data_IF_445018297632
#
_entry.id   IF_445018297632
#
_cell.length_a   1.000
_cell.length_b   1.000
_cell.length_c   1.000
_cell.angle_alpha   90.00
_cell.angle_beta   90.00
_cell.angle_gamma   90.00
#
_symmetry.space_group_name_H-M   'P 1'
#
loop_
_entity.id
_entity.type
_entity.pdbx_description
1 polymer ?
#
# COMPACT_ATOMS: atom_id res chain seq x y z
N UNK A 1 3.21 -1.84 -2.07
CA UNK A 1 2.10 -1.83 -1.12
C UNK A 1 2.05 -2.05 -0.07
N UNK A 2 0.97 -1.60 0.84
CA UNK A 2 1.36 -2.59 1.88
C UNK A 2 0.91 -3.14 2.21
N UNK A 3 1.95 -4.38 3.37
CA UNK A 3 1.80 -5.62 3.45
C UNK A 3 0.40 -6.44 3.41
N UNK A 4 0.24 -7.31 2.91
CA UNK A 4 -1.49 -8.05 3.24
C UNK A 4 -1.71 -7.83 4.62
N UNK A 5 -2.97 -7.79 5.38
CA UNK A 5 -3.29 -8.04 6.70
C UNK A 5 -3.38 -9.52 6.36
N UNK A 6 -3.46 -10.49 7.50
CA UNK A 6 -3.42 -11.89 7.35
C UNK A 6 -4.91 -12.20 7.25
N UNK A 7 -4.93 -13.62 6.23
CA UNK A 7 -6.07 -14.11 6.22
C UNK A 7 -6.60 -15.40 7.56
N UNK A 8 -7.74 -15.60 8.34
CA UNK A 8 -7.87 -16.07 9.34
C UNK A 8 -6.84 -17.36 9.49
N UNK A 9 -6.06 -18.23 8.88
CA UNK A 9 -4.98 -19.41 8.69
C UNK A 9 -4.23 -18.70 9.09
N UNK A 10 -3.64 -17.58 9.06
CA UNK A 10 -2.17 -17.27 9.29
C UNK A 10 -2.28 -16.63 10.73
N UNK A 11 -3.37 -16.83 11.81
CA UNK A 11 -3.08 -16.47 13.21
C UNK A 11 -2.03 -17.67 13.90
N UNK A 12 -1.67 -18.72 13.34
CA UNK A 12 -0.84 -19.49 13.88
C UNK A 12 0.40 -18.72 13.83
N UNK A 13 0.90 -18.13 12.54
CA UNK A 13 2.04 -17.79 11.95
C UNK A 13 2.48 -16.40 12.31
N UNK A 14 1.33 -15.84 13.08
CA UNK A 14 2.35 -14.40 13.60
C UNK A 14 3.30 -14.12 14.50
N UNK A 15 4.02 -15.20 14.95
CA UNK A 15 5.48 -14.69 15.45
C UNK A 15 6.05 -15.35 15.05
N UNK A 16 5.88 -16.12 13.74
CA UNK A 16 7.01 -17.10 12.86
C UNK A 16 8.17 -15.83 13.13
N UNK A 17 9.28 -16.65 13.13
CA UNK A 17 10.29 -15.87 12.42
C UNK A 17 10.45 -15.31 11.42
N UNK A 18 10.19 -16.19 10.39
CA UNK A 18 10.03 -15.97 8.53
C UNK A 18 8.94 -14.94 8.63
N UNK A 19 7.74 -15.14 9.54
CA UNK A 19 6.83 -13.91 8.73
C UNK A 19 7.25 -12.68 9.39
N UNK A 20 7.84 -12.74 10.49
CA UNK A 20 8.17 -10.90 11.36
C UNK A 20 9.34 -10.15 10.32
N UNK A 21 10.27 -11.28 10.50
CA UNK A 21 11.12 -10.93 8.93
C UNK A 21 10.83 -10.32 7.95
N UNK A 22 9.70 -11.04 7.18
CA UNK A 22 9.42 -10.97 5.91
C UNK A 22 8.59 -9.46 6.22
N UNK A 23 7.88 -9.53 6.84
CA UNK A 23 6.54 -8.09 7.38
C UNK A 23 8.08 -6.89 7.89
N UNK A 24 8.48 -6.87 8.39
CA UNK A 24 9.93 -5.89 8.81
C UNK A 24 10.29 -5.58 7.35
N UNK A 25 11.04 -6.23 6.72
CA UNK A 25 11.44 -6.03 5.20
C UNK A 25 10.43 -5.09 4.22
N UNK A 26 9.22 -5.74 4.17
CA UNK A 26 8.18 -5.23 3.53
C UNK A 26 7.99 -3.33 3.60
N UNK A 27 7.99 -3.45 5.18
CA UNK A 27 7.88 -2.44 5.90
C UNK A 27 8.78 -1.51 5.76
N UNK A 28 9.69 -1.59 5.84
CA UNK A 28 10.79 -0.68 5.26
C UNK A 28 10.95 -0.52 3.70
N UNK A 29 11.02 -1.34 3.20
CA UNK A 29 10.91 -1.19 1.46
C UNK A 29 9.50 -0.01 1.34
N UNK A 30 8.00 -0.09 1.84
CA UNK A 30 6.85 0.71 2.03
C UNK A 30 7.39 1.92 2.35
N UNK A 31 7.90 1.89 3.62
CA UNK A 31 8.13 3.19 4.40
C UNK A 31 9.17 4.00 3.23
N UNK A 32 10.22 3.65 3.19
CA UNK A 32 11.29 4.36 1.95
C UNK A 32 10.32 4.91 0.95
N UNK A 33 9.43 3.89 0.05
CA UNK A 33 8.61 4.72 -1.20
C UNK A 33 8.34 5.65 -0.73
N UNK A 34 7.43 5.57 -0.14
CA UNK A 34 6.71 6.62 0.58
C UNK A 34 7.82 8.27 0.67
N UNK A 35 8.51 8.19 1.66
CA UNK A 35 8.84 9.10 1.83
C UNK A 35 10.04 9.48 0.96
N UNK A 36 10.91 8.65 -0.26
CA UNK A 36 11.32 9.23 -1.25
C UNK A 36 10.30 9.67 -2.39
N UNK A 37 8.82 9.63 -2.56
CA UNK A 37 7.92 10.26 -3.43
C UNK A 37 8.23 11.50 -3.14
N UNK A 38 8.09 12.39 -4.08
CA UNK A 38 7.81 13.76 -3.78
C UNK A 38 6.60 14.76 -3.25
N UNK A 39 5.63 14.15 -3.82
CA UNK A 39 4.05 14.56 -3.14
C UNK A 39 3.81 14.05 -1.93
N UNK A 40 3.44 12.52 -1.47
CA UNK A 40 3.66 11.51 -0.49
C UNK A 40 4.61 12.08 0.61
N UNK A 41 5.36 12.52 0.65
CA UNK A 41 6.75 12.48 1.57
C UNK A 41 6.67 13.88 2.46
N UNK A 42 5.40 15.19 1.43
CA UNK A 42 4.49 16.17 1.92
C UNK A 42 3.91 15.81 3.10
N UNK A 43 3.63 15.03 3.02
CA UNK A 43 2.31 14.52 3.59
C UNK A 43 2.02 15.10 5.27
N UNK A 44 0.76 15.67 5.67
CA UNK A 44 0.75 16.01 6.95
C UNK A 44 0.61 14.50 8.22
N UNK A 45 0.16 13.74 7.17
CA UNK A 45 0.19 12.65 8.24
C UNK A 45 0.62 11.83 8.62
N UNK A 46 1.83 11.55 7.39
CA UNK A 46 2.92 11.01 7.35
C UNK A 46 3.99 11.82 7.69
N UNK A 47 3.81 12.79 7.88
CA UNK A 47 5.06 13.80 9.38
C UNK A 47 5.02 13.08 10.37
N UNK A 48 3.39 13.56 10.88
CA UNK A 48 3.10 13.44 12.21
C UNK A 48 2.92 11.76 12.88
N UNK A 49 2.91 10.64 11.94
CA UNK A 49 3.09 9.74 12.09
C UNK A 49 4.60 9.23 12.56
N UNK A 50 5.59 9.79 11.51
CA UNK A 50 7.17 9.52 12.32
C UNK A 50 7.50 10.41 13.41
N UNK A 51 6.75 11.50 13.57
CA UNK A 51 7.71 12.50 14.42
C UNK A 51 6.68 12.68 15.51
N UNK A 52 5.65 12.70 15.57
CA UNK A 52 4.72 13.19 16.54
C UNK A 52 4.90 12.09 18.43
N UNK A 53 5.23 12.94 19.02
CA UNK A 53 5.15 12.02 20.81
C UNK A 53 4.25 11.96 20.63
N UNK A 54 4.33 10.43 21.69
CA UNK A 54 2.92 9.26 21.78
C UNK A 54 2.17 10.59 22.34
N UNK A 55 1.76 10.72 23.17
CA UNK A 55 0.70 11.91 23.69
C UNK A 55 -0.23 12.99 22.57
N UNK A 56 0.87 13.23 21.83
CA UNK A 56 0.02 14.00 20.45
C UNK A 56 -0.06 13.27 19.61
N UNK A 57 0.37 12.36 19.47
CA UNK A 57 -0.34 11.25 18.12
C UNK A 57 -1.71 10.54 18.58
N UNK A 58 -1.47 10.19 19.77
CA UNK A 58 -3.04 9.66 20.47
C UNK A 58 -3.72 10.75 20.39
N UNK A 59 -3.51 11.73 20.00
CA UNK A 59 -5.03 12.89 19.90
C UNK A 59 -5.21 13.18 18.30
N UNK A 60 -4.11 13.04 18.08
CA UNK A 60 -4.13 13.46 16.61
C UNK A 60 -4.97 11.97 15.40
N UNK A 61 -4.65 10.74 16.34
CA UNK A 61 -5.65 9.75 15.86
C UNK A 61 -6.77 9.76 15.98
N UNK A 62 -7.40 9.92 17.36
CA UNK A 62 -8.58 10.21 17.82
C UNK A 62 -9.62 10.88 16.72
N UNK A 63 -8.98 12.16 16.63
CA UNK A 63 -9.51 13.23 16.04
C UNK A 63 -9.49 12.79 14.34
N UNK A 64 -8.79 12.08 13.79
CA UNK A 64 -9.10 11.68 12.26
C UNK A 64 -10.03 10.27 12.26
N UNK A 65 -9.79 9.67 13.82
CA UNK A 65 -11.29 9.24 13.61
C UNK A 65 -12.90 9.80 13.52
N UNK A 66 -13.22 11.62 13.47
CA UNK A 66 -13.79 11.92 13.46
C UNK A 66 -14.50 12.26 12.15
N UNK A 67 -15.46 11.92 11.53
CA UNK A 67 -16.20 11.44 10.39
C UNK A 67 -16.12 12.51 9.28
N UNK A 68 -15.83 13.61 9.63
CA UNK A 68 -15.71 14.71 8.69
C UNK A 68 -15.34 14.99 7.51
N UNK A 69 -13.89 14.00 7.53
CA UNK A 69 -13.52 14.42 6.52
C UNK A 69 -13.22 12.97 5.64
N UNK A 70 -13.63 12.20 5.82
CA UNK A 70 -14.34 10.70 4.73
C UNK A 70 -15.65 11.17 3.99
N UNK A 71 -16.23 12.21 4.58
CA UNK A 71 -17.38 12.67 3.34
C UNK A 71 -17.30 13.76 2.67
N UNK A 72 -16.36 14.98 2.99
CA UNK A 72 -15.48 15.19 1.74
C UNK A 72 -15.18 15.16 0.55
N UNK A 73 -14.14 14.04 0.84
CA UNK A 73 -13.28 13.06 -0.05
C UNK A 73 -14.88 12.24 -0.65
N UNK A 74 -15.39 11.90 -0.41
CA UNK A 74 -16.69 10.83 -1.02
C UNK A 74 -17.67 11.99 -2.08
N UNK A 75 -17.87 13.41 -1.88
CA UNK A 75 -18.77 14.23 -2.79
C UNK A 75 -17.71 14.77 -3.85
N UNK A 76 -15.91 14.66 -3.55
CA UNK A 76 -15.70 15.17 -4.56
C UNK A 76 -14.96 14.14 -5.81
N UNK A 77 -14.92 12.42 -5.20
CA UNK A 77 -14.98 11.82 -6.24
C UNK A 77 -15.87 11.48 -6.89
N UNK A 78 -17.76 11.85 -6.13
CA UNK A 78 -18.63 10.97 -7.01
C UNK A 78 -18.79 12.39 -8.08
N UNK A 79 -18.52 13.87 -8.00
CA UNK A 79 -18.35 14.68 -8.82
C UNK A 79 -17.57 14.46 -10.28
N UNK A 80 -16.13 14.41 -9.35
CA UNK A 80 -15.22 13.70 -10.76
C UNK A 80 -15.82 12.37 -11.61
N UNK A 81 -16.20 11.59 -11.16
CA UNK A 81 -16.71 10.13 -11.71
C UNK A 81 -17.89 10.39 -13.08
N UNK A 82 -18.47 11.59 -12.99
CA UNK A 82 -19.32 12.12 -14.48
C UNK A 82 -18.84 12.90 -15.08
N UNK A 83 -17.44 13.10 -14.95
CA UNK A 83 -17.00 14.23 -15.78
C UNK A 83 -15.58 13.06 -16.50
N UNK A 84 -15.79 11.84 -16.01
CA UNK A 84 -14.43 11.25 -16.15
C UNK A 84 -15.28 9.74 -17.91
N UNK A 85 -16.37 10.51 -18.65
CA UNK A 85 -17.00 10.10 -19.77
C UNK A 85 -15.17 10.22 -21.41
N UNK A 86 -14.54 11.19 -20.87
CA UNK A 86 -13.19 10.93 -22.14
C UNK A 86 -12.29 10.03 -21.43
N UNK A 87 -12.37 8.73 -21.99
CA UNK A 87 -11.71 7.57 -21.92
C UNK A 87 -10.32 8.00 -22.78
N UNK A 88 -9.44 8.40 -22.00
CA UNK A 88 -8.01 8.82 -22.58
C UNK A 88 -6.97 7.58 -22.68
N UNK A 89 -6.48 7.73 -23.73
CA UNK A 89 -5.66 6.69 -24.13
C UNK A 89 -4.82 6.40 -23.81
N UNK A 90 -3.53 7.35 -23.22
CA UNK A 90 -2.87 7.37 -22.18
C UNK A 90 -2.89 6.46 -20.76
N UNK A 91 -4.61 6.53 -20.64
CA UNK A 91 -4.33 5.73 -19.84
C UNK A 91 -4.41 3.82 -20.11
N UNK A 92 -5.02 3.62 -21.01
CA UNK A 92 -5.16 2.30 -21.36
C UNK A 92 -4.01 1.56 -22.43
N UNK A 93 -3.28 2.27 -22.33
CA UNK A 93 -2.00 1.66 -22.85
C UNK A 93 -1.36 1.72 -21.28
N UNK A 94 -1.25 2.03 -20.24
CA UNK A 94 -0.47 2.39 -19.37
C UNK A 94 -1.31 1.14 -17.78
N UNK A 95 -2.55 0.82 -18.48
CA UNK A 95 -2.85 -0.46 -17.94
C UNK A 95 -2.36 -1.47 -18.82
N UNK A 96 -2.59 -1.37 -19.99
CA UNK A 96 -1.99 -2.40 -21.12
C UNK A 96 -0.75 -3.13 -20.33
N UNK A 97 -0.25 -1.77 -20.42
CA UNK A 97 1.37 -2.35 -19.94
C UNK A 97 2.07 -2.89 -18.36
N UNK A 98 0.99 -2.48 -17.67
CA UNK A 98 1.08 -2.87 -15.95
C UNK A 98 0.36 -3.96 -15.81
N UNK A 99 -0.53 -4.53 -16.24
CA UNK A 99 -1.50 -6.00 -16.82
C UNK A 99 0.16 -6.63 -17.47
N UNK A 100 0.43 -6.21 -18.62
CA UNK A 100 1.67 -7.35 -19.10
C UNK A 100 2.69 -7.48 -18.21
N UNK A 101 3.36 -6.29 -17.48
CA UNK A 101 4.13 -6.20 -16.40
C UNK A 101 3.74 -7.34 -14.96
N UNK A 102 2.81 -7.43 -14.87
CA UNK A 102 1.88 -8.21 -13.76
C UNK A 102 2.47 -9.48 -13.79
N UNK A 103 1.61 -9.69 -14.82
CA UNK A 103 1.73 -11.18 -15.68
C UNK A 103 3.38 -12.20 -15.93
N UNK A 104 4.47 -10.98 -16.25
CA UNK A 104 5.87 -11.41 -16.85
C UNK A 104 6.31 -11.22 -15.12
N UNK A 105 6.13 -10.66 -14.32
CA UNK A 105 6.52 -10.51 -12.68
C UNK A 105 5.90 -11.93 -12.21
N UNK A 106 5.10 -12.07 -12.58
CA UNK A 106 4.36 -13.38 -11.79
C UNK A 106 4.65 -15.07 -12.22
N UNK A 107 4.87 -14.97 -13.36
CA UNK A 107 5.74 -15.75 -14.19
C UNK A 107 7.45 -16.10 -13.44
N UNK A 108 8.17 -14.49 -13.41
CA UNK A 108 9.18 -14.98 -12.15
C UNK A 108 9.03 -15.38 -11.46
N UNK A 109 8.29 -14.78 -10.34
CA UNK A 109 8.10 -15.54 -8.93
C UNK A 109 7.33 -17.45 -8.67
N UNK A 110 6.68 -17.48 -10.10
CA UNK A 110 6.73 -18.74 -9.99
C UNK A 110 7.52 -19.33 -10.23
N UNK A 111 8.20 -19.21 -10.91
CA UNK A 111 10.09 -19.80 -11.55
C UNK A 111 10.95 -20.03 -10.12
N UNK A 112 11.06 -18.59 -9.56
CA UNK A 112 11.57 -18.56 -8.23
C UNK A 112 11.45 -19.65 -7.32
N UNK A 113 9.79 -19.73 -7.41
CA UNK A 113 9.06 -20.92 -6.32
C UNK A 113 9.58 -22.51 -6.73
N UNK A 114 9.62 -22.45 -7.91
CA UNK A 114 10.15 -23.75 -8.13
C UNK A 114 11.54 -24.22 -8.23
N UNK A 115 12.40 -23.25 -8.58
CA UNK A 115 13.84 -22.98 -8.06
C UNK A 115 13.99 -23.85 -6.95
N UNK A 116 13.46 -22.81 -5.94
CA UNK A 116 13.49 -23.09 -4.33
C UNK A 116 12.62 -24.10 -4.02
N UNK A 117 12.06 -24.80 -4.76
CA UNK A 117 11.45 -26.06 -4.04
C UNK A 117 12.50 -27.25 -4.63
N UNK A 118 13.19 -27.01 -5.67
CA UNK A 118 14.03 -28.07 -6.30
C UNK A 118 15.20 -27.95 -5.43
N UNK A 119 15.46 -27.08 -4.87
CA UNK A 119 16.93 -27.13 -4.34
C UNK A 119 16.48 -27.57 -2.78
N UNK A 120 15.61 -27.35 -1.97
CA UNK A 120 15.37 -28.19 -0.81
C UNK A 120 15.37 -29.27 -0.67
#
# INVERSE_FOLDING_TARGET
PMPGKHTLLAQLDRYSKEFIIARMKLLHVFLNRIVNHPILSCDKSLRAFLTAKPAEFSIIRKNRNTAMGKMSESFQNIASTYSMKVRNMEFEKTKDYCDSLSEKLGHIDKINHRIHKERQ
#
